data_IF_034901429020
#
_entry.id   IF_034901429020
#
_cell.length_a   1.000
_cell.length_b   1.000
_cell.length_c   1.000
_cell.angle_alpha   90.00
_cell.angle_beta   90.00
_cell.angle_gamma   90.00
#
_symmetry.space_group_name_H-M   'P 1'
#
loop_
_entity.id
_entity.type
_entity.pdbx_description
1 polymer ?
#
# COMPACT_ATOMS: atom_id res chain seq x y z
N UNK A 1 37.60 -7.57 5.08
CA UNK A 1 37.32 -6.58 3.89
C UNK A 1 36.10 -6.00 4.52
N UNK A 2 35.83 -4.79 4.28
CA UNK A 2 34.70 -4.34 4.35
C UNK A 2 34.31 -3.99 2.90
N UNK A 3 32.66 -4.97 3.03
CA UNK A 3 32.02 -5.00 1.77
C UNK A 3 31.60 -3.30 1.88
N UNK A 4 31.91 -2.87 0.96
CA UNK A 4 31.25 -1.76 0.18
C UNK A 4 30.09 -1.22 0.15
N UNK A 5 29.23 -0.78 0.51
CA UNK A 5 27.75 -0.59 0.43
C UNK A 5 27.42 -0.40 -1.14
N UNK A 6 26.87 -0.85 -2.11
CA UNK A 6 26.73 -1.15 -3.33
C UNK A 6 25.39 -0.03 -3.78
N UNK A 7 24.65 0.06 -2.96
CA UNK A 7 23.16 0.36 -3.17
C UNK A 7 23.14 2.10 -3.40
N UNK A 8 23.90 3.01 -2.91
CA UNK A 8 23.44 4.26 -3.39
C UNK A 8 24.37 4.40 -4.02
N UNK A 9 25.49 4.11 -4.97
CA UNK A 9 25.86 4.24 -6.35
C UNK A 9 25.35 3.54 -7.18
N UNK A 10 24.38 2.21 -7.41
CA UNK A 10 23.64 1.68 -7.58
C UNK A 10 22.33 2.37 -8.50
N UNK A 11 21.61 2.53 -6.78
CA UNK A 11 20.22 3.55 -6.68
C UNK A 11 20.84 4.50 -7.94
N UNK A 12 22.01 5.17 -7.53
CA UNK A 12 22.11 6.68 -8.41
C UNK A 12 22.22 6.49 -10.07
N UNK A 13 22.92 5.59 -10.37
CA UNK A 13 23.14 5.55 -11.99
C UNK A 13 21.64 4.47 -12.85
N UNK A 14 21.18 3.61 -11.69
CA UNK A 14 19.71 3.44 -12.19
C UNK A 14 18.78 4.83 -12.76
N UNK A 15 18.16 5.70 -11.35
CA UNK A 15 18.05 6.90 -11.47
C UNK A 15 18.34 7.58 -12.67
N UNK A 16 19.28 7.61 -12.98
CA UNK A 16 20.05 8.35 -13.71
C UNK A 16 19.00 8.46 -15.34
N UNK A 17 19.38 6.57 -15.32
CA UNK A 17 19.16 6.51 -16.75
C UNK A 17 17.82 6.19 -17.04
N UNK A 18 16.74 5.81 -15.91
CA UNK A 18 15.34 6.15 -16.05
C UNK A 18 14.54 7.40 -16.15
N UNK A 19 15.44 8.15 -15.56
CA UNK A 19 14.92 9.86 -15.75
C UNK A 19 15.58 10.41 -17.22
N UNK A 20 16.59 9.59 -18.01
CA UNK A 20 17.02 9.90 -19.32
C UNK A 20 16.72 9.72 -19.98
N UNK A 21 16.12 7.95 -20.01
CA UNK A 21 14.81 7.29 -21.14
C UNK A 21 13.72 8.16 -21.38
N UNK A 22 13.06 8.62 -19.86
CA UNK A 22 11.41 9.58 -19.71
C UNK A 22 12.23 10.90 -20.52
N UNK A 23 12.88 11.59 -20.64
CA UNK A 23 13.66 12.68 -21.28
C UNK A 23 12.29 13.44 -21.83
N UNK A 24 12.02 12.83 -22.80
CA UNK A 24 11.05 13.23 -24.09
C UNK A 24 9.94 12.81 -23.97
N UNK A 25 9.39 11.94 -22.82
CA UNK A 25 7.90 11.33 -22.21
C UNK A 25 7.30 12.50 -21.37
N UNK A 26 6.31 13.38 -22.44
CA UNK A 26 5.84 14.18 -21.81
C UNK A 26 4.56 13.50 -21.48
N UNK A 27 3.65 14.16 -19.96
CA UNK A 27 2.73 13.83 -19.43
C UNK A 27 1.42 14.17 -20.59
N UNK A 28 1.16 14.21 -21.64
CA UNK A 28 0.14 14.79 -22.47
C UNK A 28 -1.31 13.83 -22.42
N UNK A 29 -1.21 13.23 -21.49
CA UNK A 29 -2.75 12.37 -21.43
C UNK A 29 -4.00 13.09 -21.15
N UNK A 30 -4.69 13.30 -21.95
CA UNK A 30 -6.08 13.53 -21.83
C UNK A 30 -6.70 12.80 -22.02
N UNK A 31 -6.77 11.05 -21.55
CA UNK A 31 -7.65 10.34 -21.60
C UNK A 31 -6.84 9.16 -20.83
N UNK A 32 -7.79 8.31 -20.25
CA UNK A 32 -6.88 7.26 -19.17
C UNK A 32 -6.46 6.11 -20.61
N UNK A 33 -7.22 5.80 -21.15
CA UNK A 33 -5.82 5.42 -22.23
C UNK A 33 -4.61 5.96 -22.34
N UNK A 34 -4.91 7.27 -22.72
CA UNK A 34 -3.49 8.08 -22.52
C UNK A 34 -2.42 7.81 -21.45
N UNK A 35 -2.95 8.03 -20.67
CA UNK A 35 -2.61 7.68 -19.16
C UNK A 35 -1.85 6.33 -18.95
N UNK A 36 -2.45 5.52 -19.66
CA UNK A 36 -2.30 3.90 -19.70
C UNK A 36 -0.82 3.42 -20.54
N UNK A 37 -0.91 4.36 -21.87
CA UNK A 37 0.25 4.40 -22.69
C UNK A 37 1.39 5.10 -22.12
N UNK A 38 1.33 6.54 -21.42
CA UNK A 38 2.26 7.18 -20.70
C UNK A 38 2.62 5.96 -19.13
N UNK A 39 2.27 5.00 -18.75
CA UNK A 39 2.53 3.93 -17.84
C UNK A 39 3.45 2.83 -18.19
N UNK A 40 2.85 2.68 -19.65
CA UNK A 40 3.87 1.65 -20.38
C UNK A 40 5.14 2.44 -20.95
N UNK A 41 5.65 3.79 -20.77
CA UNK A 41 6.64 4.34 -21.14
C UNK A 41 7.28 4.52 -20.08
N UNK A 42 6.99 4.92 -18.72
CA UNK A 42 7.38 4.73 -17.52
C UNK A 42 8.04 3.73 -17.12
N UNK A 43 7.37 2.62 -16.79
CA UNK A 43 7.67 1.42 -16.17
C UNK A 43 8.42 0.75 -17.66
N UNK A 44 8.33 0.71 -18.85
CA UNK A 44 9.27 0.53 -19.92
C UNK A 44 10.81 1.11 -19.41
N UNK A 45 10.62 2.10 -19.59
CA UNK A 45 12.12 2.96 -19.46
C UNK A 45 12.69 2.73 -17.46
N UNK A 46 11.95 2.09 -16.41
CA UNK A 46 12.14 1.82 -15.35
C UNK A 46 13.01 0.36 -15.71
N UNK A 47 12.07 -0.19 -16.07
CA UNK A 47 12.39 -1.86 -16.47
C UNK A 47 13.64 -1.84 -17.24
N UNK A 48 14.27 -0.81 -18.45
CA UNK A 48 15.34 -0.84 -19.14
C UNK A 48 16.43 -0.71 -18.03
N UNK A 49 16.02 0.34 -17.22
CA UNK A 49 17.33 0.86 -16.99
C UNK A 49 17.71 -0.44 -15.59
N UNK A 50 16.59 -0.97 -15.01
CA UNK A 50 17.15 -1.99 -13.96
C UNK A 50 18.31 -3.12 -15.24
N UNK A 51 17.63 -3.46 -16.56
CA UNK A 51 18.43 -3.95 -17.10
C UNK A 51 19.86 -3.81 -17.49
N UNK A 52 20.13 -2.63 -17.31
CA UNK A 52 21.46 -1.93 -17.67
C UNK A 52 22.59 -1.99 -17.13
N UNK A 53 21.74 -1.94 -15.24
CA UNK A 53 22.43 -1.46 -14.15
C UNK A 53 22.87 -2.88 -13.18
N UNK A 54 21.29 -4.00 -13.66
CA UNK A 54 21.37 -5.61 -12.73
C UNK A 54 22.13 -6.73 -13.71
N UNK A 55 23.18 -7.33 -12.73
CA UNK A 55 23.41 -8.68 -13.07
C UNK A 55 23.80 -9.20 -12.25
N UNK A 56 24.17 -10.58 -12.93
CA UNK A 56 25.02 -11.23 -11.59
C UNK A 56 26.25 -10.92 -10.91
N UNK A 57 27.15 -10.30 -12.23
CA UNK A 57 28.30 -9.49 -12.16
C UNK A 57 28.10 -8.16 -10.61
N UNK A 58 27.18 -7.40 -11.01
CA UNK A 58 27.09 -6.55 -9.91
C UNK A 58 26.29 -6.46 -8.76
N UNK A 59 25.89 -7.67 -8.36
CA UNK A 59 25.05 -8.05 -7.06
C UNK A 59 26.02 -8.98 -6.04
N UNK A 60 26.46 -8.63 -4.86
CA UNK A 60 27.38 -9.50 -4.42
C UNK A 60 26.56 -10.93 -4.34
N UNK A 61 27.48 -11.87 -4.57
CA UNK A 61 27.71 -13.66 -5.09
C UNK A 61 26.63 -13.63 -6.39
N UNK A 62 26.57 -12.89 -6.83
CA UNK A 62 25.50 -13.19 -8.31
C UNK A 62 23.92 -12.84 -7.61
N UNK A 63 23.71 -12.34 -6.06
CA UNK A 63 22.08 -12.58 -5.83
C UNK A 63 21.85 -11.19 -5.25
N UNK A 64 20.34 -11.02 -5.63
CA UNK A 64 19.57 -9.67 -5.05
C UNK A 64 19.41 -10.04 -3.70
N UNK A 65 20.14 -9.48 -2.62
CA UNK A 65 19.98 -9.57 -1.31
C UNK A 65 18.78 -8.49 -0.83
N UNK A 66 17.48 -8.77 0.27
CA UNK A 66 16.93 -7.74 0.46
C UNK A 66 17.07 -6.20 1.27
N UNK A 67 18.12 -6.10 1.82
CA UNK A 67 18.65 -4.92 2.11
C UNK A 67 18.79 -4.34 0.91
N UNK A 68 19.79 -4.69 -0.08
CA UNK A 68 19.87 -3.68 -1.51
C UNK A 68 18.67 -3.76 -2.10
N UNK A 69 17.84 -4.83 -2.34
CA UNK A 69 16.29 -4.60 -3.21
C UNK A 69 15.70 -3.65 -2.73
N UNK A 70 15.49 -3.51 -1.25
CA UNK A 70 14.86 -1.96 -0.65
C UNK A 70 15.45 -0.84 -0.57
N UNK A 71 16.45 -0.98 -0.81
CA UNK A 71 17.38 0.24 -0.86
C UNK A 71 16.94 0.96 -2.43
N UNK A 72 17.28 -0.04 -3.20
CA UNK A 72 17.55 0.16 -4.69
C UNK A 72 16.21 0.59 -5.25
N UNK A 73 15.30 -0.81 -5.78
CA UNK A 73 14.52 -1.11 -6.22
C UNK A 73 12.81 -0.36 -5.73
N UNK A 74 12.75 -0.48 -3.93
CA UNK A 74 11.53 0.03 -3.10
C UNK A 74 11.54 1.77 -3.95
N UNK A 75 12.52 3.04 -3.96
CA UNK A 75 12.20 4.24 -4.09
C UNK A 75 12.20 4.22 -5.65
N UNK A 76 12.74 3.54 -6.53
CA UNK A 76 12.12 3.87 -8.12
C UNK A 76 11.49 3.28 -8.21
N UNK A 77 10.70 2.22 -7.89
CA UNK A 77 9.06 1.55 -7.77
C UNK A 77 8.50 3.13 -6.86
N UNK A 78 8.46 3.14 -6.12
CA UNK A 78 8.03 4.90 -5.47
C UNK A 78 7.71 6.08 -6.62
N UNK A 79 8.96 5.72 -7.34
CA UNK A 79 9.30 7.24 -8.39
C UNK A 79 8.37 6.73 -9.79
N UNK A 80 8.25 5.88 -9.85
CA UNK A 80 7.77 5.28 -10.93
C UNK A 80 5.89 5.29 -10.87
N UNK A 81 5.18 4.96 -9.37
CA UNK A 81 4.04 5.13 -8.93
C UNK A 81 3.78 6.86 -8.87
N UNK A 82 4.46 7.31 -8.69
CA UNK A 82 4.44 8.77 -8.36
C UNK A 82 4.12 9.50 -9.78
N UNK A 83 5.10 9.23 -10.45
CA UNK A 83 4.61 9.86 -12.11
C UNK A 83 3.50 9.66 -12.74
N UNK A 84 3.16 8.13 -12.22
CA UNK A 84 1.88 7.63 -13.29
C UNK A 84 0.75 7.89 -12.61
N UNK A 85 0.52 8.09 -11.47
CA UNK A 85 -0.40 8.26 -10.34
C UNK A 85 -1.09 9.68 -10.88
N UNK A 86 0.06 10.82 -10.38
CA UNK A 86 0.12 12.43 -10.93
C UNK A 86 -0.45 12.52 -11.96
N UNK A 87 0.00 11.58 -13.11
CA UNK A 87 -0.62 11.93 -14.33
C UNK A 87 -1.72 11.40 -14.37
N UNK A 88 -2.20 10.06 -14.15
CA UNK A 88 -3.46 10.24 -14.01
C UNK A 88 -4.84 10.47 -13.11
N UNK A 89 -4.19 11.49 -12.39
CA UNK A 89 -4.63 12.27 -11.35
C UNK A 89 -4.78 13.34 -12.08
N UNK A 90 -4.21 14.01 -13.36
CA UNK A 90 -4.26 15.15 -13.96
C UNK A 90 -5.50 15.20 -15.16
N UNK A 91 -5.06 13.76 -15.26
CA UNK A 91 -6.34 13.52 -16.56
C UNK A 91 -7.70 13.50 -16.05
N UNK A 92 -8.02 12.89 -14.19
CA UNK A 92 -9.63 12.83 -14.09
C UNK A 92 -9.67 14.12 -13.68
N UNK A 93 -8.53 15.18 -13.15
CA UNK A 93 -8.51 17.04 -13.04
C UNK A 93 -9.30 17.64 -14.19
N UNK A 94 -8.76 17.58 -15.08
CA UNK A 94 -9.12 17.55 -16.12
C UNK A 94 -10.54 17.52 -16.64
N UNK A 95 -10.86 16.49 -16.66
CA UNK A 95 -12.60 15.79 -16.68
C UNK A 95 -13.07 15.93 -15.74
N UNK A 96 -12.87 16.32 -14.28
CA UNK A 96 -13.85 17.02 -13.78
C UNK A 96 -14.08 18.51 -14.20
N UNK A 97 -12.98 19.57 -14.60
CA UNK A 97 -13.34 20.52 -15.04
C UNK A 97 -14.21 20.90 -16.47
N UNK A 98 -13.66 20.05 -17.01
CA UNK A 98 -14.50 19.36 -18.34
C UNK A 98 -16.10 19.68 -18.22
N UNK A 99 -16.09 18.97 -17.00
CA UNK A 99 -17.63 18.52 -16.72
C UNK A 99 -18.29 19.95 -15.48
N UNK A 100 -17.66 20.74 -15.44
CA UNK A 100 -17.83 21.91 -14.50
C UNK A 100 -17.52 21.62 -13.31
N UNK A 101 -17.51 20.13 -12.86
CA UNK A 101 -17.30 19.53 -11.42
C UNK A 101 -16.16 20.31 -10.46
N UNK A 102 -16.79 20.96 -9.27
CA UNK A 102 -15.37 21.39 -8.37
C UNK A 102 -14.90 20.70 -7.53
N UNK A 103 -15.06 19.24 -8.04
CA UNK A 103 -14.30 18.16 -7.31
C UNK A 103 -13.13 17.67 -7.72
N UNK A 104 -11.96 17.81 -6.81
CA UNK A 104 -10.68 17.62 -6.51
C UNK A 104 -10.20 16.16 -7.20
N UNK A 105 -9.66 16.04 -8.45
CA UNK A 105 -9.25 14.59 -8.27
C UNK A 105 -8.35 13.38 -7.38
N UNK A 106 -9.19 12.63 -7.09
CA UNK A 106 -8.41 11.32 -6.17
C UNK A 106 -6.82 10.88 -6.82
N UNK A 107 -6.12 11.61 -5.84
CA UNK A 107 -4.69 10.44 -6.10
C UNK A 107 -4.39 9.37 -5.57
N UNK A 108 -4.03 7.99 -5.96
CA UNK A 108 -3.44 7.18 -4.81
C UNK A 108 -2.37 7.19 -4.19
N UNK A 109 -2.02 6.53 -2.62
CA UNK A 109 -0.64 6.25 -2.65
C UNK A 109 -0.58 5.11 -3.60
N UNK A 110 0.97 4.80 -3.33
CA UNK A 110 1.49 3.56 -3.31
C UNK A 110 0.85 2.44 -2.66
N UNK A 111 0.91 1.37 -3.69
CA UNK A 111 0.87 -0.05 -2.69
C UNK A 111 2.11 -0.92 -2.68
N UNK A 112 2.13 -0.58 -1.19
CA UNK A 112 3.37 -1.10 -0.32
C UNK A 112 3.31 -2.74 -0.58
N UNK A 113 2.29 -3.46 -0.31
CA UNK A 113 2.11 -4.50 -0.32
C UNK A 113 2.55 -5.51 -2.17
N UNK A 114 2.49 -4.94 -3.32
CA UNK A 114 3.08 -4.82 -4.18
C UNK A 114 4.45 -4.76 -4.49
N UNK A 115 5.10 -3.63 -4.03
CA UNK A 115 6.09 -3.64 -3.83
C UNK A 115 7.11 -4.75 -3.28
N UNK A 116 6.29 -4.83 -1.61
CA UNK A 116 7.05 -5.91 -1.60
C UNK A 116 7.06 -7.24 -1.89
N UNK A 117 6.16 -7.42 -3.05
CA UNK A 117 5.90 -8.92 -3.73
C UNK A 117 6.81 -8.68 -4.72
N UNK A 118 7.02 -7.84 -5.61
CA UNK A 118 8.07 -8.16 -5.98
C UNK A 118 9.75 -8.15 -5.36
N UNK A 119 9.87 -7.40 -4.74
CA UNK A 119 10.98 -7.51 -3.86
C UNK A 119 11.35 -9.07 -3.08
N UNK A 120 10.53 -9.13 -2.99
CA UNK A 120 10.27 -10.61 -2.09
C UNK A 120 10.72 -11.91 -2.69
N UNK A 121 10.00 -11.75 -4.76
CA UNK A 121 10.35 -12.52 -4.93
C UNK A 121 11.77 -12.45 -5.92
N UNK A 122 11.96 -10.95 -6.32
CA UNK A 122 13.46 -11.01 -6.62
C UNK A 122 14.69 -11.62 -5.38
N UNK A 123 14.32 -11.41 -4.32
CA UNK A 123 15.20 -11.92 -3.36
C UNK A 123 14.94 -13.37 -2.68
N UNK A 124 14.35 -13.63 -3.21
CA UNK A 124 13.70 -15.52 -2.95
C UNK A 124 14.69 -15.91 -3.72
N UNK A 125 15.27 -16.14 -5.34
CA UNK A 125 16.26 -16.65 -5.70
C UNK A 125 17.40 -16.66 -5.27
N UNK A 126 18.15 -18.09 -5.68
CA UNK A 126 19.43 -18.43 -5.26
C UNK A 126 20.32 -17.52 -6.62
N UNK A 127 20.62 -17.50 -7.89
CA UNK A 127 20.68 -16.85 -8.66
C UNK A 127 19.64 -16.16 -9.25
N UNK A 128 20.23 -14.15 -9.63
CA UNK A 128 19.75 -13.31 -10.12
C UNK A 128 19.15 -13.57 -11.27
N UNK A 129 19.61 -14.29 -12.33
CA UNK A 129 19.13 -14.79 -13.72
C UNK A 129 17.83 -15.33 -14.01
N UNK A 130 17.57 -16.06 -12.72
CA UNK A 130 16.44 -16.75 -12.81
C UNK A 130 15.32 -15.45 -12.64
N UNK A 131 15.56 -14.69 -12.00
CA UNK A 131 14.15 -13.76 -11.53
C UNK A 131 14.31 -12.84 -12.31
N UNK A 132 15.06 -12.30 -13.32
CA UNK A 132 15.11 -11.04 -14.01
C UNK A 132 14.27 -10.33 -14.82
N UNK A 133 13.07 -11.29 -14.82
CA UNK A 133 11.70 -11.30 -15.22
C UNK A 133 11.02 -10.56 -14.41
N UNK A 134 10.77 -10.41 -13.20
CA UNK A 134 10.64 -9.69 -12.48
C UNK A 134 10.50 -7.81 -12.45
N UNK A 135 11.85 -7.82 -12.92
CA UNK A 135 12.01 -5.96 -13.29
C UNK A 135 11.54 -6.10 -14.74
N UNK A 136 10.97 -6.69 -15.35
CA UNK A 136 10.79 -6.18 -16.38
C UNK A 136 8.82 -6.60 -16.38
N UNK A 137 8.16 -7.39 -17.02
CA UNK A 137 6.86 -7.12 -17.37
C UNK A 137 6.26 -6.86 -16.09
N UNK A 138 6.68 -7.56 -15.03
CA UNK A 138 5.87 -7.37 -13.36
C UNK A 138 5.54 -5.74 -13.33
N UNK A 139 6.96 -5.03 -13.79
CA UNK A 139 7.26 -3.32 -13.08
C UNK A 139 6.10 -2.67 -14.15
N UNK A 140 6.11 -2.88 -15.77
CA UNK A 140 5.30 -2.44 -16.56
C UNK A 140 3.85 -2.52 -15.81
N UNK A 141 3.52 -3.82 -15.13
CA UNK A 141 2.19 -4.30 -15.03
C UNK A 141 2.20 -2.90 -14.01
N UNK A 142 3.38 -2.91 -12.73
CA UNK A 142 2.79 -1.96 -11.69
C UNK A 142 2.48 -0.59 -11.69
N UNK A 143 3.47 -0.35 -12.80
CA UNK A 143 2.78 0.96 -13.38
C UNK A 143 1.61 1.72 -13.99
N UNK A 144 1.02 0.26 -14.42
CA UNK A 144 -0.56 0.00 -15.46
C UNK A 144 -1.75 0.45 -14.01
N UNK A 145 -1.16 -0.49 -13.17
CA UNK A 145 -1.66 -0.50 -12.11
C UNK A 145 -2.28 1.00 -11.36
N UNK A 146 -1.23 1.94 -11.39
CA UNK A 146 -1.58 3.03 -10.73
C UNK A 146 -2.00 3.96 -11.49
N UNK A 147 -2.71 3.59 -12.59
CA UNK A 147 -3.86 4.29 -13.44
C UNK A 147 -5.19 3.59 -13.19
N UNK A 148 -5.27 2.43 -12.96
CA UNK A 148 -6.44 1.42 -12.27
C UNK A 148 -6.79 2.12 -11.45
N UNK A 149 -6.44 1.66 -10.24
CA UNK A 149 -6.62 2.14 -9.53
C UNK A 149 -6.47 3.78 -8.95
N UNK A 150 -5.62 4.48 -9.47
CA UNK A 150 -6.61 5.94 -9.63
C UNK A 150 -8.07 6.23 -10.38
N UNK A 151 -8.06 5.80 -11.11
CA UNK A 151 -9.58 5.66 -12.53
C UNK A 151 -10.10 5.12 -11.01
N UNK A 152 -10.54 3.77 -10.00
CA UNK A 152 -11.31 3.24 -9.53
C UNK A 152 -11.47 4.34 -8.10
N UNK A 153 -10.40 4.87 -7.71
CA UNK A 153 -10.69 5.87 -6.51
C UNK A 153 -11.93 6.97 -7.01
N UNK A 154 -11.29 7.24 -8.19
CA UNK A 154 -12.03 8.59 -8.76
C UNK A 154 -13.33 8.44 -8.97
N UNK A 155 -13.56 7.20 -9.31
CA UNK A 155 -15.02 6.65 -9.29
C UNK A 155 -15.84 5.85 -8.26
N UNK A 156 -15.09 5.45 -7.39
CA UNK A 156 -15.99 5.28 -6.26
C UNK A 156 -16.46 6.76 -5.57
N UNK A 157 -15.29 7.78 -5.22
CA UNK A 157 -15.32 9.12 -4.80
C UNK A 157 -16.75 9.68 -5.19
N UNK A 158 -16.71 9.86 -6.84
CA UNK A 158 -17.76 10.36 -7.27
C UNK A 158 -18.93 9.70 -7.43
N UNK A 159 -19.01 8.54 -7.07
CA UNK A 159 -20.32 7.64 -6.76
C UNK A 159 -21.03 7.48 -5.26
N UNK A 160 -19.75 7.76 -4.14
CA UNK A 160 -20.35 7.96 -3.16
C UNK A 160 -20.79 9.50 -2.68
N UNK A 161 -20.34 10.66 -3.47
CA UNK A 161 -20.85 11.80 -3.85
C UNK A 161 -22.24 12.15 -4.89
N UNK A 162 -22.49 10.83 -5.02
CA UNK A 162 -24.14 11.00 -5.87
C UNK A 162 -23.78 10.75 -7.04
N UNK A 163 -22.91 11.21 -7.53
CA UNK A 163 -22.92 11.08 -9.35
C UNK A 163 -22.75 9.55 -9.59
N UNK A 164 -23.34 9.43 -10.63
CA UNK A 164 -23.31 8.11 -11.44
C UNK A 164 -22.17 7.50 -12.66
N UNK A 165 -20.82 7.65 -12.17
CA UNK A 165 -19.66 7.52 -13.20
C UNK A 165 -20.03 5.69 -13.61
N UNK A 166 -19.56 5.14 -14.78
CA UNK A 166 -19.39 4.09 -15.52
C UNK A 166 -17.81 4.17 -15.87
N UNK A 167 -17.53 2.59 -15.71
CA UNK A 167 -16.13 2.21 -16.02
C UNK A 167 -16.53 1.44 -17.33
N UNK A 168 -15.64 1.77 -17.81
CA UNK A 168 -15.56 0.61 -19.59
C UNK A 168 -14.62 -0.25 -19.29
N UNK A 169 -14.04 -1.55 -19.42
CA UNK A 169 -13.34 -2.00 -19.86
C UNK A 169 -13.37 -2.60 -21.51
N UNK A 170 -12.30 -2.31 -22.13
CA UNK A 170 -12.22 -2.79 -23.22
C UNK A 170 -10.85 -3.78 -23.65
N UNK A 171 -10.88 -4.97 -24.37
CA UNK A 171 -10.13 -5.48 -25.17
C UNK A 171 -9.39 -4.90 -26.13
N UNK A 172 -7.82 -5.57 -26.50
CA UNK A 172 -7.39 -5.11 -27.65
C UNK A 172 -6.74 -6.44 -28.06
N UNK A 173 -6.97 -6.67 -29.62
CA UNK A 173 -6.52 -7.40 -30.11
C UNK A 173 -7.16 -9.02 -29.53
N UNK A 174 -5.92 -9.66 -29.94
CA UNK A 174 -6.02 -11.02 -29.05
C UNK A 174 -5.44 -10.91 -27.39
N UNK A 175 -7.15 -10.92 -26.67
CA UNK A 175 -7.13 -10.92 -24.98
C UNK A 175 -7.20 -12.27 -24.37
N UNK A 176 -6.98 -12.86 -24.10
CA UNK A 176 -7.27 -14.05 -22.98
C UNK A 176 -8.56 -14.58 -22.63
N UNK A 177 -9.65 -15.37 -22.40
CA UNK A 177 -10.59 -15.04 -21.76
C UNK A 177 -10.77 -14.59 -20.74
N UNK A 178 -10.48 -14.63 -19.69
CA UNK A 178 -10.65 -13.94 -18.38
C UNK A 178 -10.67 -12.23 -18.82
N UNK A 179 -9.81 -11.91 -19.43
CA UNK A 179 -9.93 -10.39 -20.25
C UNK A 179 -11.22 -10.03 -21.01
N UNK A 180 -11.56 -11.38 -21.70
CA UNK A 180 -12.63 -11.07 -22.73
C UNK A 180 -13.85 -11.62 -21.41
N UNK A 181 -14.00 -11.95 -20.84
CA UNK A 181 -15.15 -11.92 -20.04
C UNK A 181 -15.55 -10.53 -18.81
N UNK A 182 -14.34 -9.70 -18.62
CA UNK A 182 -14.36 -8.91 -18.37
C UNK A 182 -14.82 -7.41 -18.96
N UNK A 183 -14.81 -7.59 -20.07
CA UNK A 183 -14.97 -6.57 -21.73
C UNK A 183 -16.35 -6.11 -21.26
N UNK A 184 -16.51 -4.71 -20.81
CA UNK A 184 -18.20 -4.17 -20.53
C UNK A 184 -18.11 -3.18 -20.29
N UNK A 185 -19.30 -2.44 -19.81
CA UNK A 185 -19.67 -1.04 -19.39
C UNK A 185 -20.25 -1.53 -17.80
N UNK A 186 -20.04 -0.69 -17.09
CA UNK A 186 -19.86 -1.32 -15.58
C UNK A 186 -20.84 0.23 -15.07
N UNK A 187 -22.04 0.00 -13.83
CA UNK A 187 -22.52 1.35 -13.68
C UNK A 187 -21.51 0.78 -11.80
N UNK A 188 -21.17 2.43 -11.42
CA UNK A 188 -20.46 2.44 -10.17
C UNK A 188 -21.08 1.28 -9.15
N UNK A 189 -22.42 1.31 -9.06
CA UNK A 189 -22.56 -0.26 -7.90
C UNK A 189 -22.38 -1.11 -8.37
N UNK A 190 -22.06 -1.34 -9.84
CA UNK A 190 -22.29 -3.36 -10.53
C UNK A 190 -21.00 -3.50 -10.50
N UNK A 191 -19.89 -2.57 -10.20
CA UNK A 191 -18.65 -2.79 -10.81
C UNK A 191 -17.90 -3.76 -10.24
N UNK A 192 -17.11 -5.28 -10.83
CA UNK A 192 -17.14 -6.17 -10.49
C UNK A 192 -15.38 -5.57 -10.15
N UNK A 193 -14.82 -6.38 -8.90
CA UNK A 193 -13.30 -5.69 -8.63
C UNK A 193 -12.76 -6.44 -9.40
N UNK A 194 -12.71 -7.04 -10.33
CA UNK A 194 -11.89 -7.88 -11.57
C UNK A 194 -11.46 -7.00 -12.58
N UNK A 195 -12.53 -5.64 -12.90
CA UNK A 195 -12.88 -5.02 -13.74
C UNK A 195 -11.42 -4.01 -13.68
N UNK A 196 -10.55 -3.92 -12.45
CA UNK A 196 -9.54 -3.38 -12.21
C UNK A 196 -8.03 -3.56 -12.71
N UNK A 197 -8.33 -5.48 -12.80
CA UNK A 197 -7.28 -6.05 -11.98
C UNK A 197 -6.56 -6.51 -13.37
N UNK A 198 -5.03 -6.77 -13.54
CA UNK A 198 -4.39 -7.18 -14.56
C UNK A 198 -3.60 -8.70 -14.32
N UNK A 199 -3.85 -8.97 -15.08
CA UNK A 199 -2.36 -10.63 -15.71
C UNK A 199 -1.36 -10.11 -16.06
N UNK A 200 -0.51 -10.75 -15.96
CA UNK A 200 1.07 -10.15 -16.62
C UNK A 200 0.54 -10.14 -18.01
N UNK A 201 1.25 -9.15 -18.62
CA UNK A 201 1.07 -8.82 -20.30
C UNK A 201 -0.38 -8.46 -20.69
N UNK A 202 -1.19 -7.82 -19.56
CA UNK A 202 -2.34 -7.32 -19.93
C UNK A 202 -2.47 -5.93 -20.36
N UNK A 203 -2.69 -5.84 -22.11
CA UNK A 203 -2.95 -4.48 -22.77
C UNK A 203 -4.03 -3.82 -22.36
N UNK A 204 -5.62 -4.54 -22.25
CA UNK A 204 -6.75 -3.57 -21.89
C UNK A 204 -6.66 -2.36 -21.73
N UNK A 205 -7.35 -1.89 -21.92
CA UNK A 205 -8.18 -0.02 -21.29
C UNK A 205 -9.08 -0.19 -20.72
N UNK A 206 -9.33 0.48 -19.67
CA UNK A 206 -10.49 0.81 -18.99
C UNK A 206 -9.95 2.22 -18.90
N UNK A 207 -11.54 2.52 -19.27
CA UNK A 207 -11.80 3.88 -19.26
C UNK A 207 -12.97 4.43 -18.19
N UNK A 208 -13.03 5.62 -17.76
CA UNK A 208 -14.26 6.33 -17.56
C UNK A 208 -14.67 6.74 -18.01
N UNK A 209 -16.23 6.70 -17.95
CA UNK A 209 -17.36 7.06 -18.47
C UNK A 209 -18.71 7.89 -17.42
N UNK A 210 -18.96 8.92 -17.57
CA UNK A 210 -19.64 9.94 -16.63
C UNK A 210 -20.79 9.75 -16.65
N UNK A 211 -21.73 8.15 -17.07
CA UNK A 211 -22.83 8.04 -17.63
C UNK A 211 -23.70 8.60 -18.50
N UNK A 212 -23.25 9.62 -18.68
CA UNK A 212 -23.82 10.10 -20.51
C UNK A 212 -24.15 10.08 -21.56
N UNK A 213 -23.55 8.28 -21.85
CA UNK A 213 -22.94 8.17 -22.86
C UNK A 213 -22.64 8.48 -23.80
N UNK A 214 -21.59 9.76 -23.13
CA UNK A 214 -20.50 10.77 -23.81
C UNK A 214 -19.19 9.78 -23.50
N UNK A 215 -17.92 9.53 -24.10
CA UNK A 215 -16.80 9.73 -24.00
C UNK A 215 -15.93 10.81 -23.55
N UNK A 216 -15.66 11.18 -22.27
CA UNK A 216 -14.82 12.09 -22.03
C UNK A 216 -12.95 12.29 -22.66
N UNK A 217 -13.30 13.21 -23.44
CA UNK A 217 -12.02 13.48 -23.60
C UNK A 217 -12.17 15.19 -23.86
N UNK A 218 -11.33 15.56 -22.86
CA UNK A 218 -10.90 17.07 -22.92
C UNK A 218 -9.70 18.06 -23.75
N UNK A 219 -9.44 17.24 -24.37
CA UNK A 219 -8.84 17.69 -25.73
C UNK A 219 -9.72 18.43 -26.97
N UNK A 220 -10.56 17.08 -27.76
CA UNK A 220 -11.11 17.08 -28.77
C UNK A 220 -12.69 17.33 -28.91
N UNK A 221 -13.07 17.00 -27.62
CA UNK A 221 -14.93 17.26 -27.43
C UNK A 221 -15.25 17.99 -26.25
N UNK A 222 -15.78 19.06 -26.59
CA UNK A 222 -16.37 19.66 -25.61
C UNK A 222 -17.47 19.00 -25.08
N UNK A 223 -17.28 19.70 -23.89
CA UNK A 223 -18.02 18.30 -22.64
C UNK A 223 -19.49 19.47 -22.71
N UNK A 224 -20.54 19.16 -23.34
CA UNK A 224 -21.74 19.58 -23.42
C UNK A 224 -22.87 18.72 -22.55
N UNK A 225 -23.15 19.14 -21.19
CA UNK A 225 -23.94 18.29 -20.59
C UNK A 225 -25.00 19.24 -20.31
N UNK A 226 -25.91 18.88 -20.34
CA UNK A 226 -27.72 19.70 -19.64
C UNK A 226 -27.32 20.90 -18.51
N UNK A 227 -27.79 22.12 -18.88
CA UNK A 227 -27.08 22.84 -17.42
C UNK A 227 -28.08 22.58 -16.09
N UNK A 228 -29.10 21.59 -16.14
CA UNK A 228 -29.81 21.35 -15.47
C UNK A 228 -29.14 19.85 -14.09
N UNK A 229 -28.50 19.21 -14.94
CA UNK A 229 -27.62 18.12 -14.26
C UNK A 229 -26.59 18.95 -13.77
N UNK A 230 -25.83 19.66 -14.93
CA UNK A 230 -24.39 20.33 -14.75
C UNK A 230 -25.06 21.23 -13.44
N UNK A 231 -26.06 21.82 -12.92
CA UNK A 231 -26.16 22.45 -11.80
C UNK A 231 -26.10 21.85 -10.70
N UNK A 232 -27.31 20.49 -10.69
CA UNK A 232 -27.15 19.82 -9.77
C UNK A 232 -25.97 18.97 -9.18
N UNK A 233 -25.27 19.03 -9.93
CA UNK A 233 -23.57 18.41 -9.76
C UNK A 233 -22.29 19.35 -9.22
N UNK A 234 -22.79 21.13 -9.44
CA UNK A 234 -21.96 21.76 -8.97
C UNK A 234 -22.78 22.14 -7.35
N UNK A 235 -23.93 21.46 -7.31
CA UNK A 235 -24.78 22.30 -6.10
C UNK A 235 -24.63 21.07 -4.95
N UNK A 236 -24.07 19.95 -5.52
CA UNK A 236 -23.47 19.07 -4.42
C UNK A 236 -22.27 18.85 -4.47
N UNK A 237 -21.04 19.17 -5.20
CA UNK A 237 -20.02 19.99 -4.97
C UNK A 237 -20.09 20.92 -3.97
N UNK A 238 -20.36 21.63 -3.57
CA UNK A 238 -20.69 22.65 -2.87
C UNK A 238 -20.95 22.95 -1.71
N UNK A 239 -22.07 21.33 -1.60
CA UNK A 239 -22.74 20.43 0.16
C UNK A 239 -21.33 20.22 1.15
N UNK A 240 -21.78 20.27 2.19
CA UNK A 240 -20.62 20.06 3.20
C UNK A 240 -20.43 18.91 3.46
N UNK A 241 -21.29 17.78 2.77
CA UNK A 241 -20.97 16.50 2.44
C UNK A 241 -19.45 16.22 1.51
N UNK A 242 -19.34 17.19 0.78
CA UNK A 242 -18.20 16.66 -0.13
C UNK A 242 -17.13 17.99 0.10
N UNK A 243 -17.27 19.04 0.98
CA UNK A 243 -16.30 19.51 1.03
C UNK A 243 -15.73 18.89 2.59
N UNK A 244 -14.26 18.00 2.02
CA UNK A 244 -13.97 17.50 2.74
C UNK A 244 -13.62 16.27 3.12
N UNK A 245 -13.87 15.11 2.53
CA UNK A 245 -13.06 14.19 3.11
C UNK A 245 -11.48 14.20 4.15
N UNK A 246 -12.14 15.42 4.52
CA UNK A 246 -11.26 15.50 6.07
C UNK A 246 -11.05 14.30 6.59
N UNK A 247 -10.00 13.26 6.00
CA UNK A 247 -8.71 12.68 7.15
C UNK A 247 -9.62 13.44 8.22
N UNK A 248 -9.43 12.32 9.51
CA UNK A 248 -10.45 13.38 10.57
C UNK A 248 -9.03 13.96 10.83
N UNK A 249 -8.94 15.22 10.95
CA UNK A 249 -8.01 15.78 11.41
C UNK A 249 -7.64 15.49 13.04
N UNK A 250 -8.23 14.65 13.34
CA UNK A 250 -7.90 14.58 15.10
C UNK A 250 -8.05 13.06 15.46
N UNK A 251 -7.49 12.15 14.81
CA UNK A 251 -7.49 10.77 15.52
C UNK A 251 -6.77 10.85 16.58
N UNK A 252 -6.96 10.97 17.62
CA UNK A 252 -5.92 11.12 18.87
C UNK A 252 -5.65 9.81 19.09
N UNK A 253 -4.09 9.90 18.86
CA UNK A 253 -2.75 9.31 19.53
C UNK A 253 -2.53 9.79 20.49
N UNK A 254 -2.88 8.95 21.94
CA UNK A 254 -2.67 9.07 23.35
C UNK A 254 -1.29 8.32 23.90
N UNK A 255 -0.74 8.99 24.32
CA UNK A 255 0.30 7.78 25.08
C UNK A 255 -0.44 7.09 26.41
N UNK A 256 -0.30 6.15 26.58
CA UNK A 256 -1.47 5.16 27.74
C UNK A 256 -0.64 4.64 28.62
N UNK A 257 0.99 5.16 28.06
CA UNK A 257 2.08 3.60 29.18
C UNK A 257 1.31 4.02 30.54
N UNK A 258 1.30 4.96 31.61
CA UNK A 258 1.01 5.24 32.66
C UNK A 258 -0.49 4.54 33.24
N UNK A 259 -1.16 4.51 32.10
CA UNK A 259 -2.55 3.08 32.06
C UNK A 259 -1.84 2.04 32.38
N UNK A 260 -0.96 1.50 31.64
CA UNK A 260 -0.52 -0.15 31.11
C UNK A 260 0.42 -0.07 32.56
N UNK A 261 1.25 0.34 33.10
CA UNK A 261 1.99 0.44 34.75
C UNK A 261 1.06 0.34 35.70
N UNK A 262 -0.03 1.13 35.87
CA UNK A 262 -1.23 1.19 36.76
C UNK A 262 -2.00 -0.21 37.09
N UNK A 263 -2.22 -0.64 35.45
CA UNK A 263 -2.99 -2.11 35.76
C UNK A 263 -1.93 -3.32 35.84
N UNK A 264 -0.50 -3.37 35.40
CA UNK A 264 0.17 -4.27 35.62
C UNK A 264 0.09 -5.23 36.87
N UNK A 265 0.29 -6.54 36.57
CA UNK A 265 0.62 -7.17 37.88
C UNK A 265 1.64 -8.12 37.29
N UNK A 266 2.53 -7.71 37.48
CA UNK A 266 3.72 -8.67 37.49
C UNK A 266 3.84 -9.78 37.46
N UNK A 267 4.13 -10.84 36.85
CA UNK A 267 4.22 -12.08 37.05
C UNK A 267 3.12 -13.13 37.20
N UNK A 268 2.19 -12.18 37.33
CA UNK A 268 0.42 -12.80 37.17
C UNK A 268 0.04 -13.02 36.00
N UNK A 269 -0.80 -14.41 36.05
CA UNK A 269 -1.13 -15.17 34.65
C UNK A 269 -0.93 -16.33 33.83
N UNK A 270 -0.79 -16.36 33.04
CA UNK A 270 -0.22 -18.10 32.63
C UNK A 270 0.21 -17.94 31.01
N UNK A 271 1.08 -18.79 30.63
CA UNK A 271 1.47 -18.82 29.62
C UNK A 271 0.94 -20.20 28.48
N UNK A 272 0.33 -20.17 28.06
CA UNK A 272 -0.12 -21.51 27.13
C UNK A 272 0.47 -21.19 25.28
N UNK A 273 0.19 -22.56 25.15
CA UNK A 273 0.69 -22.49 23.44
C UNK A 273 -0.97 -23.32 22.81
N UNK A 274 -1.10 -23.03 21.47
CA UNK A 274 -2.21 -23.72 20.65
C UNK A 274 -1.59 -24.93 20.18
N UNK A 275 -2.19 -25.80 19.96
CA UNK A 275 -1.77 -27.25 19.45
C UNK A 275 -0.86 -27.53 18.26
N UNK A 276 0.56 -27.87 18.30
CA UNK A 276 1.02 -28.16 17.46
C UNK A 276 2.37 -26.83 17.07
N UNK A 277 2.33 -25.48 18.67
CA UNK A 277 3.12 -24.77 18.34
C UNK A 277 4.58 -24.74 18.43
N UNK A 278 5.57 -24.71 17.69
CA UNK A 278 6.86 -24.44 17.18
C UNK A 278 7.39 -23.63 18.21
N UNK A 279 7.47 -23.92 19.44
CA UNK A 279 8.82 -23.16 20.40
C UNK A 279 10.10 -22.81 20.10
N UNK A 280 11.02 -24.06 19.31
CA UNK A 280 11.92 -23.54 18.61
C UNK A 280 11.97 -22.51 17.38
N UNK A 281 11.12 -22.48 16.93
CA UNK A 281 11.09 -21.68 15.44
C UNK A 281 10.25 -20.47 15.94
N UNK A 282 9.63 -20.17 16.66
CA UNK A 282 9.06 -18.62 17.31
C UNK A 282 9.72 -18.51 18.38
N UNK A 283 10.72 -18.29 18.58
CA UNK A 283 11.52 -18.33 19.58
C UNK A 283 11.48 -17.15 20.27
N UNK A 284 11.59 -15.57 19.48
CA UNK A 284 11.25 -14.59 19.68
C UNK A 284 10.26 -14.15 20.20
N UNK A 285 8.98 -14.90 19.74
CA UNK A 285 7.60 -14.88 20.48
C UNK A 285 7.54 -15.37 21.63
N UNK A 286 7.87 -16.43 21.48
CA UNK A 286 8.24 -17.33 23.08
C UNK A 286 9.40 -16.02 23.69
N UNK A 287 9.92 -15.59 23.83
CA UNK A 287 10.55 -14.62 24.76
C UNK A 287 9.43 -13.22 25.13
N UNK A 288 8.68 -12.73 23.88
CA UNK A 288 8.25 -11.32 23.91
C UNK A 288 6.75 -11.88 24.90
N UNK A 289 6.18 -13.00 25.02
CA UNK A 289 5.30 -13.60 25.83
C UNK A 289 6.08 -13.78 27.23
N UNK A 290 7.17 -14.29 27.62
CA UNK A 290 7.54 -14.17 29.12
C UNK A 290 7.67 -12.80 29.58
N UNK A 291 8.05 -12.02 28.56
CA UNK A 291 8.67 -10.31 29.04
C UNK A 291 6.92 -10.09 29.13
N UNK A 292 6.27 -10.50 28.47
CA UNK A 292 5.05 -9.18 28.92
C UNK A 292 4.43 -9.68 29.82
N UNK A 293 4.57 -11.23 30.63
CA UNK A 293 3.97 -11.71 31.82
C UNK A 293 4.98 -11.12 32.62
N UNK A 294 5.87 -11.13 32.83
CA UNK A 294 7.09 -10.59 33.74
C UNK A 294 7.09 -9.56 34.11
N UNK A 295 6.50 -8.62 32.93
CA UNK A 295 6.65 -6.96 33.05
C UNK A 295 5.09 -6.43 33.36
N UNK A 296 4.41 -6.97 32.73
CA UNK A 296 2.55 -6.33 32.98
C UNK A 296 1.96 -7.50 33.11
N UNK A 297 2.27 -8.66 33.24
CA UNK A 297 0.87 -9.74 33.56
C UNK A 297 0.05 -10.48 32.85
N UNK A 298 -1.19 -11.10 32.77
CA UNK A 298 -1.84 -11.21 31.94
C UNK A 298 -1.90 -12.92 31.46
N UNK A 299 -3.34 -13.41 30.91
CA UNK A 299 -2.77 -14.72 30.21
C UNK A 299 -2.69 -14.48 28.61
N UNK A 300 -1.67 -15.33 28.51
CA UNK A 300 -1.02 -15.13 27.33
C UNK A 300 -1.38 -16.88 26.30
N UNK A 301 -1.74 -16.54 25.56
CA UNK A 301 -1.98 -18.21 24.39
C UNK A 301 -1.13 -17.45 23.14
N UNK A 302 -0.07 -18.58 22.69
CA UNK A 302 0.74 -18.28 21.68
C UNK A 302 -0.37 -19.14 20.45
N UNK A 303 -0.27 -18.49 19.26
CA UNK A 303 -1.16 -19.09 18.38
C UNK A 303 -0.26 -19.70 17.11
N UNK A 304 -0.94 -21.04 16.67
CA UNK A 304 -0.26 -21.38 15.83
C UNK A 304 -0.65 -20.90 14.31
N UNK A 305 0.15 -20.51 13.44
CA UNK A 305 -0.17 -20.37 11.97
C UNK A 305 -0.67 -21.35 11.57
N UNK A 306 -0.58 -22.34 11.80
CA UNK A 306 -0.95 -24.08 11.06
C UNK A 306 -2.72 -24.14 11.47
N UNK A 307 -3.11 -23.92 12.40
CA UNK A 307 -3.93 -23.89 12.62
C UNK A 307 -5.61 -23.56 12.33
N UNK A 308 -5.04 -22.47 11.56
CA UNK A 308 -6.05 -21.24 11.54
C UNK A 308 -6.05 -21.39 9.58
N UNK A 309 -6.44 -21.41 8.80
CA UNK A 309 -6.53 -22.03 7.73
C UNK A 309 -7.53 -20.69 6.75
N UNK A 310 -8.08 -19.59 7.49
CA UNK A 310 -9.06 -18.83 6.47
C UNK A 310 -8.43 -17.09 7.01
N UNK A 311 -6.59 -16.58 7.78
CA UNK A 311 -6.33 -15.54 7.74
C UNK A 311 -5.16 -15.67 7.78
N UNK A 312 -4.42 -14.50 8.09
CA UNK A 312 -2.81 -13.60 8.72
C UNK A 312 -3.38 -14.08 9.86
N UNK A 313 -2.87 -14.78 10.61
CA UNK A 313 -2.77 -15.36 11.98
C UNK A 313 -2.38 -14.70 13.14
N UNK A 314 -2.88 -13.89 14.02
CA UNK A 314 -1.95 -13.08 15.33
C UNK A 314 -1.38 -13.90 15.91
N UNK A 315 -0.20 -13.12 16.72
CA UNK A 315 1.07 -14.17 17.09
C UNK A 315 0.18 -14.09 18.59
N UNK A 316 -0.62 -13.73 19.42
CA UNK A 316 -1.30 -13.59 20.53
C UNK A 316 -2.15 -13.94 20.56
N UNK A 317 -3.09 -14.11 21.67
CA UNK A 317 -4.19 -13.88 22.67
C UNK A 317 -3.75 -13.62 23.63
N UNK A 318 -3.78 -12.21 24.09
CA UNK A 318 -3.42 -11.83 25.62
C UNK A 318 -4.45 -10.87 26.17
N UNK A 319 -5.05 -11.56 27.28
CA UNK A 319 -6.62 -10.94 28.26
C UNK A 319 -7.51 -10.92 27.00
N UNK A 320 -7.80 -12.10 26.41
CA UNK A 320 -8.80 -11.98 25.38
C UNK A 320 -9.06 -11.22 24.19
N UNK A 321 -7.79 -10.39 23.80
CA UNK A 321 -7.58 -9.41 22.73
C UNK A 321 -6.50 -10.40 21.76
N UNK A 322 -6.55 -10.19 20.17
CA UNK A 322 -5.33 -10.58 19.38
C UNK A 322 -4.48 -9.47 19.49
N UNK A 323 -3.29 -9.68 19.58
CA UNK A 323 -1.74 -8.96 19.51
C UNK A 323 -1.03 -9.95 18.46
N UNK A 324 -0.48 -8.79 17.47
CA UNK A 324 0.57 -9.27 16.61
C UNK A 324 1.92 -8.95 17.24
N UNK A 325 3.03 -9.42 16.97
CA UNK A 325 4.73 -9.27 16.95
C UNK A 325 5.09 -9.00 15.74
N UNK A 326 6.29 -7.59 15.74
CA UNK A 326 6.62 -6.96 14.48
C UNK A 326 8.03 -6.83 15.14
N UNK A 327 9.51 -7.46 15.04
CA UNK A 327 10.78 -6.96 14.93
C UNK A 327 11.04 -5.64 13.94
N UNK A 328 11.52 -4.86 14.68
CA UNK A 328 11.79 -3.79 13.82
C UNK A 328 13.12 -3.15 13.92
N UNK A 329 13.75 -2.19 12.84
CA UNK A 329 15.27 -1.66 12.94
C UNK A 329 15.14 -0.16 12.44
N UNK A 330 13.67 0.59 11.95
CA UNK A 330 13.64 1.39 11.09
C UNK A 330 12.33 1.56 11.13
N UNK A 331 12.33 3.35 10.98
CA UNK A 331 10.72 3.98 10.98
C UNK A 331 10.20 3.50 9.98
N UNK A 332 10.79 2.49 8.74
CA UNK A 332 9.92 1.95 7.50
C UNK A 332 9.90 0.92 7.72
N UNK A 333 10.04 0.14 8.25
CA UNK A 333 10.11 -1.19 9.14
C UNK A 333 9.04 -1.22 10.02
N UNK A 334 8.47 0.11 10.72
CA UNK A 334 7.50 -0.11 11.98
C UNK A 334 6.50 0.27 11.15
N UNK A 335 6.59 0.98 9.78
CA UNK A 335 5.26 1.91 9.06
C UNK A 335 4.56 0.62 8.98
N UNK A 336 5.25 -0.39 7.98
CA UNK A 336 4.73 -1.83 7.37
C UNK A 336 4.70 -2.87 8.51
N UNK A 337 5.44 -2.88 9.40
CA UNK A 337 4.48 -3.99 10.47
C UNK A 337 3.21 -3.50 11.29
N UNK A 338 3.20 -1.75 11.25
CA UNK A 338 1.96 -1.53 11.69
C UNK A 338 0.57 -2.34 10.94
N UNK A 339 0.98 -1.87 9.23
CA UNK A 339 0.12 -2.17 8.63
C UNK A 339 -0.38 -3.73 8.13
N UNK A 340 0.81 -4.57 8.68
CA UNK A 340 0.69 -5.92 8.50
C UNK A 340 -0.34 -6.68 9.41
N UNK A 341 0.39 -6.26 11.09
CA UNK A 341 -0.50 -6.64 12.21
C UNK A 341 -1.84 -5.45 12.40
N UNK A 342 -2.04 -4.91 12.00
CA UNK A 342 -3.75 -4.36 12.09
C UNK A 342 -4.45 -5.52 11.26
N UNK A 343 -3.78 -6.45 10.30
CA UNK A 343 -4.74 -7.02 9.23
C UNK A 343 -5.17 -8.23 10.18
N UNK A 344 -3.76 -8.81 11.10
CA UNK A 344 -4.08 -9.97 11.58
C UNK A 344 -4.67 -9.65 12.68
N UNK A 345 -5.22 -8.89 13.45
CA UNK A 345 -5.58 -8.38 14.55
C UNK A 345 -6.99 -8.45 14.66
N UNK A 346 -7.85 -7.90 13.00
CA UNK A 346 -8.68 -7.52 12.58
C UNK A 346 -10.62 -7.64 13.60
N UNK A 347 -9.96 -9.08 13.97
CA UNK A 347 -11.38 -9.83 14.06
C UNK A 347 -11.89 -9.60 16.00
N UNK A 348 -10.62 -9.17 16.44
CA UNK A 348 -10.45 -8.85 18.19
C UNK A 348 -9.50 -7.88 18.54
N UNK A 349 -9.50 -7.02 18.36
CA UNK A 349 -7.97 -6.18 18.32
C UNK A 349 -7.98 -5.82 19.83
N UNK A 350 -6.40 -5.96 20.17
CA UNK A 350 -5.77 -5.24 20.96
C UNK A 350 -4.76 -4.57 20.94
N UNK A 351 -3.95 -4.83 20.16
CA UNK A 351 -2.97 -4.10 19.62
C UNK A 351 -1.72 -5.11 18.47
N UNK A 352 -0.52 -3.79 18.45
CA UNK A 352 0.95 -4.19 17.84
C UNK A 352 1.95 -4.59 18.83
N UNK A 353 2.44 -5.16 19.13
CA UNK A 353 3.99 -5.06 19.85
C UNK A 353 5.19 -4.96 18.95
N UNK A 354 5.90 -3.51 18.64
CA UNK A 354 6.97 -3.29 18.22
C UNK A 354 7.99 -3.67 19.00
N UNK A 355 8.99 -4.39 18.94
CA UNK A 355 10.46 -4.45 19.22
C UNK A 355 11.43 -4.21 18.64
N UNK A 356 11.69 -2.95 19.42
CA UNK A 356 13.23 -2.46 18.50
C UNK A 356 14.35 -3.09 18.99
N UNK A 357 15.17 -3.90 18.33
CA UNK A 357 16.55 -4.31 18.48
C UNK A 357 17.78 -3.19 18.60
N UNK A 358 17.38 -2.02 18.32
CA UNK A 358 18.23 -1.02 18.24
C UNK A 358 17.61 0.73 18.61
N UNK A 359 18.22 1.19 19.88
CA UNK A 359 17.61 2.45 19.62
C UNK A 359 17.74 3.74 18.79
N UNK A 360 17.37 3.33 18.05
CA UNK A 360 17.61 4.23 16.44
C UNK A 360 16.26 5.38 16.36
N UNK A 361 15.22 5.08 17.24
CA UNK A 361 14.20 6.35 16.54
C UNK A 361 13.58 7.27 17.61
N UNK A 362 13.52 7.93 17.16
CA UNK A 362 13.00 9.35 18.31
C UNK A 362 11.39 8.94 18.67
N UNK A 363 11.05 9.39 19.98
CA UNK A 363 9.66 9.30 20.39
C UNK A 363 8.55 10.16 19.49
N UNK A 364 9.02 11.19 19.17
CA UNK A 364 8.63 11.88 18.33
C UNK A 364 8.42 11.40 16.64
N UNK A 365 9.24 10.90 15.95
CA UNK A 365 9.46 10.49 14.77
C UNK A 365 8.56 9.33 14.59
N UNK A 366 8.39 8.67 16.22
CA UNK A 366 7.78 7.26 15.58
C UNK A 366 6.78 7.44 16.06
N UNK A 367 5.85 8.71 17.21
CA UNK A 367 4.61 8.81 16.90
C UNK A 367 3.65 9.45 15.54
N UNK A 368 4.83 9.75 14.79
CA UNK A 368 4.66 10.83 13.36
C UNK A 368 4.04 9.75 12.87
N UNK A 369 4.72 8.16 12.55
CA UNK A 369 4.98 7.36 11.63
C UNK A 369 3.76 6.77 12.30
N UNK A 370 3.54 6.36 13.25
CA UNK A 370 2.57 5.76 13.72
C UNK A 370 1.02 6.53 13.20
N UNK A 371 0.99 7.91 13.66
CA UNK A 371 -0.40 8.79 13.51
C UNK A 371 -0.60 8.72 12.25
N UNK A 372 0.53 8.53 11.37
CA UNK A 372 0.09 8.87 9.79
C UNK A 372 -0.33 7.20 9.31
N UNK A 373 0.31 5.86 9.99
CA UNK A 373 -0.29 4.74 9.25
C UNK A 373 -1.50 4.28 9.97
N UNK A 374 -1.85 4.89 11.65
CA UNK A 374 -2.90 4.19 12.12
C UNK A 374 -4.24 4.74 11.53
N UNK A 375 -4.17 6.33 11.28
CA UNK A 375 -5.16 7.00 11.13
C UNK A 375 -5.41 6.66 9.19
N UNK A 376 -4.30 6.27 8.51
CA UNK A 376 -4.71 5.84 6.72
C UNK A 376 -5.27 3.84 6.66
N UNK A 377 -5.15 3.36 8.29
CA UNK A 377 -5.16 1.61 7.76
C UNK A 377 -6.76 1.02 9.53
N UNK A 378 -5.92 1.84 10.40
CA UNK A 378 -6.86 1.40 11.57
C UNK A 378 -8.43 2.13 11.52
N UNK A 379 -9.33 0.91 11.93
CA UNK A 379 -10.66 1.24 11.52
C UNK A 379 -11.66 0.71 12.72
N UNK A 380 -10.28 0.67 14.05
CA UNK A 380 -10.60 -0.24 15.54
C UNK A 380 -9.87 0.52 16.29
N UNK A 381 -10.46 0.91 17.70
CA UNK A 381 -9.33 1.22 18.53
C UNK A 381 -8.34 -0.08 18.61
N UNK A 382 -6.84 0.66 18.64
CA UNK A 382 -6.00 -0.50 19.00
C UNK A 382 -4.34 0.36 19.73
N UNK A 383 -4.15 -0.40 20.64
CA UNK A 383 -2.75 -0.25 21.34
C UNK A 383 -1.70 -0.82 20.24
N UNK A 384 -0.44 0.14 20.59
CA UNK A 384 0.78 -0.26 19.67
C UNK A 384 1.46 -0.03 21.26
N UNK A 385 2.15 -0.96 21.60
CA UNK A 385 3.57 -1.36 22.55
C UNK A 385 4.90 -1.30 22.05
N UNK A 386 5.90 -0.91 22.33
CA UNK A 386 7.18 -0.29 21.67
C UNK A 386 7.88 -0.99 22.73
N UNK A 387 8.72 -1.87 22.85
CA UNK A 387 9.47 -2.36 23.49
C UNK A 387 10.95 -2.38 22.42
N UNK A 388 12.00 -1.38 23.48
CA UNK A 388 13.17 -1.25 22.85
C UNK A 388 14.63 -1.77 23.99
N UNK A 389 15.24 -2.55 23.74
CA UNK A 389 16.06 -3.27 24.59
C UNK A 389 15.38 -3.59 25.58
N UNK A 390 14.48 -4.10 25.99
CA UNK A 390 13.45 -5.23 26.94
C UNK A 390 13.05 -4.33 28.01
N UNK A 391 13.25 -2.88 27.76
CA UNK A 391 12.21 -2.43 28.25
C UNK A 391 11.11 -1.94 27.30
N UNK A 392 9.89 -1.44 28.21
CA UNK A 392 8.50 -0.95 27.71
C UNK A 392 9.28 0.56 27.42
N UNK A 393 9.24 1.11 26.23
CA UNK A 393 9.29 2.38 25.38
C UNK A 393 8.60 3.27 25.50
N UNK A 394 7.10 2.75 25.28
CA UNK A 394 5.90 3.51 25.16
C UNK A 394 4.78 2.67 24.65
N UNK A 395 3.59 3.20 25.03
CA UNK A 395 2.57 2.81 24.40
C UNK A 395 1.52 3.47 23.67
N UNK A 396 0.81 3.93 22.81
CA UNK A 396 0.37 4.54 21.67
C UNK A 396 -0.87 3.69 21.89
N UNK A 397 -1.98 4.89 21.71
CA UNK A 397 -3.66 4.60 21.75
C UNK A 397 -3.87 4.88 20.63
N UNK A 398 -4.74 4.52 19.87
CA UNK A 398 -5.18 5.10 18.27
C UNK A 398 -7.04 4.73 18.77
N UNK A 399 -7.51 5.62 18.61
CA UNK A 399 -8.80 5.73 18.60
C UNK A 399 -9.60 5.67 17.62
N UNK A 400 -10.27 5.27 16.68
CA UNK A 400 -11.05 4.95 15.78
C UNK A 400 -12.42 6.13 16.43
N UNK A 401 -12.73 7.37 15.13
CA UNK A 401 -13.92 7.72 14.70
C UNK A 401 -15.28 6.54 14.78
N UNK A 402 -15.82 6.67 15.52
CA UNK A 402 -17.10 6.22 15.22
C UNK A 402 -17.82 6.72 14.33
#
# INVERSE_FOLDING_TARGET
MDKQDIAPALLGRIRADFLRLLRNAAPSAATYPAALDYADLVGGALAEAFRLHLSADTLPDGRMYWNIADRVLRPLLEEDHALVADAAAAVQQKLNEAAGLRLLAQRVPVDEDRIDGILNKVCAAEHYEDVTYMLDEPVRTFSRMAVDDTLKANVQFQGRAGLHPRVVRRTTGSCCEWCSRLAGSYDYLHVPADVYRRHERCRCKVEYDPGDGRRQNVWDKKWTEDPETLQARKGFAESPLVTKIRFPKEASLQNVLPEYLRAAAPGVGSISYDAGYDMVRHADEVKTAQWLRAHLGGDIVLLNEANNYKAMTPDYIWNDKLWDLKTVSTEKSANSAVRHGLKQIQENPGGIILNYEQNTISLETLKDVLRKRLTASATQDVDILVICKEKLFTVQRFTAKK
#
